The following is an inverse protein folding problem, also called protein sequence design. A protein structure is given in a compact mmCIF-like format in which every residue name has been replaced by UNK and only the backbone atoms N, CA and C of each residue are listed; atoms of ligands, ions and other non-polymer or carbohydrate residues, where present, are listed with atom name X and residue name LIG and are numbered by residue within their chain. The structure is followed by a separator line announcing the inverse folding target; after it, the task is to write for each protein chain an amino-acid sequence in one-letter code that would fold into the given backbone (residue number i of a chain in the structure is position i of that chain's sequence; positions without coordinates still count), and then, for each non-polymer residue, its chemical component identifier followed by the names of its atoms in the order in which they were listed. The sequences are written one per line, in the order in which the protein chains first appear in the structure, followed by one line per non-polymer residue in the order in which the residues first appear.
data_IF_598768234153
#
_entry.id   IF_598768234153
#
_cell.length_a   1.000
_cell.length_b   1.000
_cell.length_c   1.000
_cell.angle_alpha   90.00
_cell.angle_beta   90.00
_cell.angle_gamma   90.00
#
_symmetry.space_group_name_H-M   'P 1'
#
loop_
_entity.id
_entity.type
_entity.pdbx_description
1 polymer ?
#
# COMPACT_ATOMS: atom_id res chain seq x y z
N UNK A 1 -12.70 -2.74 -23.26
CA UNK A 1 -12.77 -3.63 -22.43
C UNK A 1 -11.75 -4.78 -22.77
N UNK A 2 -10.99 -5.42 -21.53
CA UNK A 2 -9.82 -6.11 -21.94
C UNK A 2 -10.42 -7.04 -20.70
N UNK A 3 -10.53 -8.82 -21.20
CA UNK A 3 -10.77 -9.80 -20.93
C UNK A 3 -9.45 -10.74 -20.78
N UNK A 4 -9.40 -10.90 -20.10
CA UNK A 4 -7.82 -12.39 -19.76
C UNK A 4 -8.19 -13.26 -18.83
N UNK A 5 -8.43 -14.67 -19.99
CA UNK A 5 -8.62 -15.69 -19.27
C UNK A 5 -7.45 -16.57 -18.89
N UNK A 6 -7.15 -16.95 -17.57
CA UNK A 6 -6.35 -17.84 -16.82
C UNK A 6 -6.92 -18.63 -16.14
N UNK A 7 -7.35 -19.79 -17.16
CA UNK A 7 -7.76 -21.36 -16.97
C UNK A 7 -7.44 -21.27 -15.30
N UNK A 8 -8.54 -21.36 -14.30
CA UNK A 8 -10.02 -21.50 -14.40
C UNK A 8 -10.72 -20.32 -14.09
N UNK A 9 -9.90 -18.77 -14.17
CA UNK A 9 -9.89 -17.78 -13.51
C UNK A 9 -9.86 -16.63 -14.71
N UNK A 10 -10.79 -15.43 -14.72
CA UNK A 10 -11.04 -14.93 -15.87
C UNK A 10 -10.88 -13.23 -15.24
N UNK A 11 -10.19 -12.28 -15.36
CA UNK A 11 -10.37 -11.26 -15.53
C UNK A 11 -11.21 -9.97 -16.32
N UNK A 12 -11.98 -9.45 -15.79
CA UNK A 12 -12.68 -8.40 -16.85
C UNK A 12 -12.30 -7.41 -16.09
N UNK A 13 -11.99 -5.99 -17.57
CA UNK A 13 -12.22 -4.64 -16.86
C UNK A 13 -12.94 -4.22 -18.18
N UNK A 14 -13.22 -3.04 -17.94
CA UNK A 14 -14.05 -1.71 -18.72
C UNK A 14 -13.64 -0.52 -18.27
N UNK A 15 -13.04 0.27 -19.45
CA UNK A 15 -12.82 1.40 -19.88
C UNK A 15 -13.02 1.99 -20.40
N UNK A 16 -14.26 2.81 -19.97
CA UNK A 16 -13.33 3.89 -18.95
C UNK A 16 -14.32 4.10 -17.45
N UNK A 17 -15.21 3.19 -17.74
CA UNK A 17 -15.98 3.26 -16.38
C UNK A 17 -15.62 2.82 -15.30
N UNK A 18 -13.92 2.80 -14.76
CA UNK A 18 -13.48 2.07 -13.90
C UNK A 18 -13.96 0.90 -13.18
N UNK A 19 -14.15 -0.35 -14.25
CA UNK A 19 -15.15 -1.17 -13.41
C UNK A 19 -13.61 -2.37 -14.03
N UNK A 20 -13.62 -3.31 -12.58
CA UNK A 20 -12.67 -4.33 -12.27
C UNK A 20 -13.56 -5.53 -11.83
N UNK A 21 -13.35 -6.70 -12.54
CA UNK A 21 -13.80 -7.85 -12.05
C UNK A 21 -12.99 -9.55 -12.31
N UNK A 22 -12.71 -9.72 -11.00
CA UNK A 22 -11.95 -11.21 -10.66
C UNK A 22 -12.50 -12.39 -10.15
N UNK A 23 -12.70 -13.37 -11.27
CA UNK A 23 -13.60 -14.25 -10.88
C UNK A 23 -12.87 -15.57 -9.98
N UNK A 24 -11.89 -15.36 -9.71
CA UNK A 24 -10.91 -16.21 -8.50
C UNK A 24 -11.58 -16.25 -7.65
N UNK A 25 -11.73 -17.12 -6.39
CA UNK A 25 -12.18 -17.36 -5.21
C UNK A 25 -11.50 -16.38 -4.28
N UNK A 26 -12.42 -15.53 -3.89
CA UNK A 26 -12.18 -14.38 -3.06
C UNK A 26 -11.62 -13.18 -3.74
N UNK A 27 -11.93 -13.29 -4.78
CA UNK A 27 -11.47 -12.71 -6.42
C UNK A 27 -12.13 -10.60 -5.77
N UNK A 28 -11.60 -9.65 -6.14
CA UNK A 28 -12.28 -8.50 -5.86
C UNK A 28 -13.08 -7.88 -6.89
N UNK A 29 -14.23 -7.66 -6.81
CA UNK A 29 -14.79 -6.21 -8.02
C UNK A 29 -14.71 -4.66 -7.30
N UNK A 30 -14.26 -4.05 -8.17
CA UNK A 30 -14.66 -2.89 -8.21
C UNK A 30 -15.45 -1.75 -8.97
N UNK A 31 -16.44 -1.18 -8.90
CA UNK A 31 -17.03 0.71 -9.60
C UNK A 31 -16.41 1.42 -9.17
N UNK A 32 -15.94 2.66 -9.64
CA UNK A 32 -15.83 4.08 -9.59
C UNK A 32 -14.48 3.82 -8.59
N UNK A 33 -13.38 3.01 -9.00
CA UNK A 33 -12.07 2.68 -8.18
C UNK A 33 -11.26 4.23 -7.82
N UNK A 34 -11.32 4.22 -6.48
CA UNK A 34 -11.83 3.67 -5.17
C UNK A 34 -12.38 3.66 -4.54
N UNK A 35 -13.84 4.00 -5.03
CA UNK A 35 -14.76 4.21 -4.11
C UNK A 35 -15.94 3.38 -3.88
N UNK A 36 -15.66 2.30 -4.58
CA UNK A 36 -16.85 1.15 -4.35
C UNK A 36 -15.78 -0.24 -5.35
N UNK A 37 -16.33 -1.32 -3.85
CA UNK A 37 -15.61 -2.71 -4.66
C UNK A 37 -16.25 -3.53 -3.34
N UNK A 38 -16.42 -4.72 -4.04
CA UNK A 38 -16.85 -5.89 -3.42
C UNK A 38 -16.58 -7.23 -3.29
N UNK A 39 -16.38 -7.99 -2.87
CA UNK A 39 -16.29 -9.62 -2.56
C UNK A 39 -17.17 -10.53 -2.04
N UNK A 40 -17.15 -11.67 -1.64
CA UNK A 40 -18.07 -12.63 -0.98
C UNK A 40 -18.60 -11.71 0.58
N UNK A 41 -17.17 -11.31 1.29
CA UNK A 41 -17.02 -10.97 2.66
C UNK A 41 -17.26 -9.75 3.12
N UNK A 42 -16.77 -8.67 1.76
CA UNK A 42 -17.02 -7.52 2.28
C UNK A 42 -17.34 -6.28 1.02
N UNK A 43 -18.20 -5.54 1.51
CA UNK A 43 -18.24 -4.20 0.40
C UNK A 43 -18.83 -3.17 1.21
N UNK A 44 -18.05 -2.33 -0.25
CA UNK A 44 -18.00 -1.07 0.18
C UNK A 44 -18.15 -0.10 -0.90
N UNK A 45 -19.03 1.23 -0.58
CA UNK A 45 -18.79 2.59 -1.30
C UNK A 45 -18.76 3.84 -0.54
N UNK A 46 -17.36 4.15 -0.27
CA UNK A 46 -17.12 5.18 0.85
C UNK A 46 -18.05 6.70 0.38
N UNK A 47 -18.60 7.47 1.19
CA UNK A 47 -18.71 7.21 2.68
C UNK A 47 -20.20 6.43 3.01
N UNK A 48 -20.85 5.74 1.78
CA UNK A 48 -22.48 5.75 2.14
C UNK A 48 -22.58 4.44 2.38
N UNK A 49 -21.81 3.65 2.59
CA UNK A 49 -22.22 1.88 2.71
C UNK A 49 -20.80 1.43 3.22
N UNK A 50 -20.80 0.36 3.94
CA UNK A 50 -19.57 -0.55 4.44
C UNK A 50 -20.21 -1.74 4.87
N UNK A 51 -20.05 -3.04 4.31
CA UNK A 51 -20.52 -4.16 4.92
C UNK A 51 -18.96 -5.16 4.93
N UNK A 52 -19.21 -5.94 6.04
CA UNK A 52 -18.19 -7.23 5.83
C UNK A 52 -18.72 -8.31 6.87
N UNK A 53 -18.51 -9.24 6.41
CA UNK A 53 -19.07 -10.76 6.99
C UNK A 53 -17.40 -11.50 7.08
N UNK A 54 -17.63 -12.81 8.06
CA UNK A 54 -16.78 -13.84 8.32
C UNK A 54 -17.97 -14.63 9.33
N UNK A 55 -16.70 -15.84 9.77
CA UNK A 55 -17.79 -16.73 10.38
C UNK A 55 -18.43 -16.49 11.39
N UNK A 56 -17.47 -15.77 12.23
CA UNK A 56 -18.43 -15.11 13.77
C UNK A 56 -18.85 -14.17 13.73
N UNK A 57 -18.83 -13.51 13.14
CA UNK A 57 -18.98 -11.47 13.02
C UNK A 57 -19.82 -11.26 11.61
N UNK A 58 -20.53 -10.19 11.63
CA UNK A 58 -21.16 -9.49 10.10
C UNK A 58 -21.11 -8.01 10.62
N UNK A 59 -21.08 -6.99 10.14
CA UNK A 59 -21.33 -5.94 10.07
C UNK A 59 -21.75 -5.08 9.09
N UNK A 60 -22.68 -4.02 8.99
CA UNK A 60 -23.42 -3.27 8.15
C UNK A 60 -23.40 -1.64 8.65
N UNK A 61 -22.60 -0.85 7.89
CA UNK A 61 -22.60 0.42 8.24
C UNK A 61 -23.94 1.25 6.52
N UNK A 62 -24.65 2.06 7.43
CA UNK A 62 -24.83 2.56 5.75
C UNK A 62 -25.51 4.04 6.46
N UNK A 63 -24.59 4.67 6.04
CA UNK A 63 -24.33 6.60 6.34
C UNK A 63 -23.92 6.59 7.99
N UNK A 64 -24.51 6.99 8.44
CA UNK A 64 -24.47 7.01 10.54
C UNK A 64 -25.00 5.51 11.00
N UNK A 65 -26.13 4.98 10.40
CA UNK A 65 -26.67 4.03 11.05
C UNK A 65 -25.75 2.54 10.53
N UNK A 66 -25.95 1.99 11.69
CA UNK A 66 -24.53 0.58 11.80
C UNK A 66 -25.44 -0.60 12.54
N UNK A 67 -25.10 -1.61 12.43
CA UNK A 67 -25.82 -2.53 12.74
C UNK A 67 -24.77 -3.95 12.26
N UNK A 68 -24.95 -5.44 12.98
CA UNK A 68 -24.13 -6.19 13.30
C UNK A 68 -24.07 -7.24 14.88
N UNK A 69 -23.71 -8.40 14.08
CA UNK A 69 -23.42 -9.11 15.12
C UNK A 69 -21.86 -9.41 15.24
N UNK A 70 -21.14 -9.86 16.68
CA UNK A 70 -19.89 -10.46 16.73
C UNK A 70 -20.13 -11.27 18.23
N UNK A 71 -19.76 -12.62 18.01
CA UNK A 71 -19.89 -13.81 18.93
C UNK A 71 -20.88 -14.03 19.70
N UNK A 72 -22.35 -14.23 18.91
CA UNK A 72 -23.19 -14.32 19.44
C UNK A 72 -23.92 -13.15 19.73
N UNK A 73 -23.50 -12.01 19.42
CA UNK A 73 -23.90 -10.66 19.95
C UNK A 73 -24.42 -9.52 19.09
N UNK A 74 -25.60 -9.63 18.96
CA UNK A 74 -26.37 -8.43 17.68
C UNK A 74 -25.97 -7.05 18.77
N UNK A 75 -25.81 -6.25 18.01
CA UNK A 75 -25.52 -4.95 18.14
C UNK A 75 -25.82 -3.60 17.09
N UNK A 76 -26.11 -2.47 17.78
CA UNK A 76 -26.39 -1.53 16.51
C UNK A 76 -26.37 -0.08 17.45
N UNK A 77 -26.92 0.89 16.33
CA UNK A 77 -27.02 2.21 16.35
C UNK A 77 -26.99 3.46 15.71
N UNK A 78 -27.60 4.88 15.46
CA UNK A 78 -27.16 5.44 14.75
C UNK A 78 -25.80 7.07 15.81
N UNK A 79 -25.08 6.72 14.93
CA UNK A 79 -24.14 7.72 15.41
C UNK A 79 -24.66 9.39 14.93
N UNK A 80 -24.29 10.27 16.37
CA UNK A 80 -23.89 10.18 17.05
C UNK A 80 -25.33 9.63 18.53
N UNK A 81 -26.31 9.79 18.27
CA UNK A 81 -27.52 9.79 18.91
C UNK A 81 -27.44 7.91 20.19
N UNK A 82 -27.02 7.45 19.52
CA UNK A 82 -26.78 6.06 20.64
C UNK A 82 -26.75 5.07 19.73
N UNK A 83 -26.14 3.92 20.31
CA UNK A 83 -25.60 2.91 20.19
C UNK A 83 -24.65 2.08 20.56
N UNK A 84 -24.73 0.94 20.65
CA UNK A 84 -23.93 -0.55 21.25
C UNK A 84 -23.01 -1.13 19.66
N UNK A 85 -21.89 -1.31 20.48
CA UNK A 85 -20.90 -2.54 19.66
C UNK A 85 -20.23 -3.34 20.55
N UNK A 86 -20.03 -4.32 19.80
CA UNK A 86 -19.48 -5.50 20.53
C UNK A 86 -18.37 -5.95 19.92
N UNK A 87 -16.84 -6.07 20.78
CA UNK A 87 -16.02 -6.98 19.80
C UNK A 87 -15.25 -6.12 18.63
N UNK A 88 -15.37 -4.41 18.47
CA UNK A 88 -15.13 -3.20 18.20
C UNK A 88 -13.56 -2.36 18.65
N UNK A 89 -12.83 -2.15 17.74
CA UNK A 89 -11.78 -1.24 17.83
C UNK A 89 -10.82 -1.70 19.69
N UNK A 90 -10.41 -3.03 19.08
CA UNK A 90 -10.08 -4.06 20.35
C UNK A 90 -11.10 -3.65 22.02
N UNK A 91 -12.13 -3.44 21.59
CA UNK A 91 -13.13 -3.24 23.15
C UNK A 91 -14.33 -4.34 22.84
N UNK A 92 -14.53 -5.05 23.92
CA UNK A 92 -15.62 -5.87 24.05
C UNK A 92 -16.99 -5.27 23.76
N UNK A 93 -16.94 -4.14 24.45
CA UNK A 93 -18.42 -3.21 24.48
C UNK A 93 -17.85 -1.72 24.29
N UNK A 94 -18.38 -1.17 23.39
CA UNK A 94 -18.57 0.29 23.31
C UNK A 94 -20.17 0.50 23.63
N UNK A 95 -20.51 1.49 24.43
CA UNK A 95 -21.60 2.14 24.38
C UNK A 95 -21.69 3.80 24.27
N UNK A 96 -22.29 4.22 22.97
CA UNK A 96 -22.49 5.23 23.42
C UNK A 96 -24.00 6.44 23.52
N UNK A 97 -24.25 7.63 24.00
CA UNK A 97 -25.32 8.31 23.70
C UNK A 97 -24.99 9.61 23.58
N UNK A 98 -25.97 10.17 22.93
CA UNK A 98 -25.45 11.53 22.54
C UNK A 98 -24.04 11.95 22.69
N UNK A 99 -22.98 11.03 21.13
CA UNK A 99 -21.63 11.38 21.85
C UNK A 99 -21.31 13.11 20.98
N UNK A 100 -21.08 14.00 21.81
CA UNK A 100 -19.48 13.57 22.97
C UNK A 100 -20.03 13.59 24.59
N UNK A 101 -21.51 13.66 24.75
CA UNK A 101 -21.91 13.92 25.91
C UNK A 101 -21.90 12.54 26.82
N UNK A 102 -21.80 11.50 26.66
CA UNK A 102 -21.79 9.94 27.02
C UNK A 102 -21.48 9.34 26.36
N UNK A 103 -20.22 8.23 26.75
CA UNK A 103 -19.88 7.21 25.87
C UNK A 103 -19.23 5.91 27.08
N UNK A 104 -19.13 4.73 27.16
CA UNK A 104 -18.74 3.84 27.61
C UNK A 104 -17.94 2.64 27.03
N UNK A 105 -16.99 2.26 27.69
CA UNK A 105 -16.01 1.05 27.13
C UNK A 105 -15.44 0.05 28.07
N UNK A 106 -15.60 -1.21 27.35
CA UNK A 106 -14.75 -2.16 28.48
C UNK A 106 -14.38 -3.14 27.44
N UNK A 107 -12.57 -3.60 28.21
CA UNK A 107 -12.07 -4.86 27.48
C UNK A 107 -11.77 -5.75 28.17
N UNK A 108 -11.87 -6.65 27.38
CA UNK A 108 -11.33 -8.18 27.42
C UNK A 108 -10.69 -7.93 28.40
N UNK A 109 -9.92 -7.81 28.76
CA UNK A 109 -9.30 -7.48 30.66
C UNK A 109 -9.92 -7.00 31.70
N UNK A 110 -11.13 -6.50 31.48
CA UNK A 110 -12.09 -5.89 32.38
C UNK A 110 -11.96 -4.85 33.12
N UNK A 111 -10.76 -3.66 32.03
CA UNK A 111 -10.82 -2.44 32.29
C UNK A 111 -12.29 -1.91 31.54
N UNK A 112 -12.82 -0.87 32.16
CA UNK A 112 -14.10 0.09 32.13
C UNK A 112 -13.67 1.87 31.99
N UNK A 113 -14.31 2.16 30.97
CA UNK A 113 -14.19 3.50 30.98
C UNK A 113 -15.16 4.33 30.24
N UNK A 114 -15.19 5.31 31.87
CA UNK A 114 -16.99 6.28 31.24
C UNK A 114 -16.43 7.27 30.90
N UNK A 115 -16.87 7.88 29.64
CA UNK A 115 -16.89 9.60 29.43
C UNK A 115 -17.65 10.46 29.20
N UNK A 116 -17.62 11.35 30.14
CA UNK A 116 -18.78 12.48 29.92
C UNK A 116 -18.02 13.94 29.96
N UNK A 117 -19.49 14.26 28.91
CA UNK A 117 -18.64 15.41 28.10
C UNK A 117 -17.32 14.80 27.30
N UNK A 118 -17.05 14.45 26.10
CA UNK A 118 -15.79 13.83 26.01
C UNK A 118 -15.51 14.83 25.43
N UNK A 119 -13.49 15.73 25.26
CA UNK A 119 -12.75 15.18 26.05
C UNK A 119 -12.81 15.25 27.81
N UNK A 120 -13.71 15.73 28.43
CA UNK A 120 -13.38 16.89 29.63
C UNK A 120 -13.47 15.75 30.34
N UNK A 121 -14.48 14.80 30.90
CA UNK A 121 -14.04 14.13 32.04
C UNK A 121 -14.37 12.49 31.48
N UNK A 122 -13.45 11.89 32.16
CA UNK A 122 -12.78 10.44 32.40
C UNK A 122 -12.81 9.80 33.51
N UNK A 123 -13.71 8.63 33.47
CA UNK A 123 -13.52 8.15 35.04
C UNK A 123 -12.65 6.49 34.24
N UNK A 124 -11.75 5.86 34.84
CA UNK A 124 -11.63 4.77 35.08
C UNK A 124 -12.07 3.55 36.15
N UNK A 125 -12.10 2.24 35.44
CA UNK A 125 -12.83 1.30 36.67
C UNK A 125 -12.63 0.17 35.82
N UNK A 126 -12.97 -0.89 36.85
CA UNK A 126 -12.36 -2.53 36.95
C UNK A 126 -11.26 -2.48 37.46
N UNK A 127 -10.62 -3.28 35.97
CA UNK A 127 -8.87 -3.73 36.36
C UNK A 127 -7.90 -2.46 36.47
N UNK A 128 -8.43 -1.40 36.29
CA UNK A 128 -8.04 0.05 36.12
C UNK A 128 -8.53 0.88 37.36
N UNK A 129 -8.12 2.07 37.94
CA UNK A 129 -8.32 3.04 38.82
C UNK A 129 -8.05 4.55 38.42
N UNK A 130 -8.94 5.62 38.74
CA UNK A 130 -8.34 6.82 38.01
C UNK A 130 -9.16 7.69 37.48
N UNK A 131 -9.16 9.29 37.30
CA UNK A 131 -9.76 10.38 36.58
C UNK A 131 -8.85 11.31 36.13
N UNK A 132 -9.33 11.47 35.03
CA UNK A 132 -9.32 12.99 34.37
C UNK A 132 -10.20 14.03 33.96
N UNK A 133 -10.06 14.90 34.45
CA UNK A 133 -10.67 16.64 34.14
C UNK A 133 -9.35 17.31 33.03
N UNK A 134 -9.54 16.67 32.17
CA UNK A 134 -8.87 17.28 30.75
C UNK A 134 -9.20 18.72 30.74
N UNK A 135 -8.14 19.93 30.55
CA UNK A 135 -6.58 19.42 30.06
C UNK A 135 -5.89 19.45 32.04
N UNK A 136 -6.44 19.88 32.99
CA UNK A 136 -6.13 20.41 34.23
C UNK A 136 -5.25 19.16 35.08
N UNK A 137 -6.08 17.98 35.18
CA UNK A 137 -5.55 17.10 35.40
C UNK A 137 -6.00 15.66 34.78
N UNK A 138 -5.20 14.75 35.23
CA UNK A 138 -5.64 12.95 35.23
C UNK A 138 -4.77 12.15 35.68
N UNK A 139 -5.46 11.28 36.28
CA UNK A 139 -4.38 10.44 37.60
C UNK A 139 -4.98 8.87 36.47
N UNK A 140 -4.73 7.84 36.77
CA UNK A 140 -4.86 6.82 36.18
C UNK A 140 -3.70 5.51 36.53
N UNK A 141 -4.38 4.74 37.12
CA UNK A 141 -3.67 3.44 37.17
C UNK A 141 -4.16 1.82 37.21
N UNK A 142 -2.99 1.06 36.91
CA UNK A 142 -3.42 -0.39 36.94
C UNK A 142 -2.48 -1.02 38.02
N UNK A 143 -3.15 -1.44 38.87
CA UNK A 143 -2.52 -1.85 39.94
C UNK A 143 -1.57 -2.89 40.04
N UNK A 144 -0.16 -2.74 40.10
CA UNK A 144 0.92 -3.18 39.81
C UNK A 144 1.52 -3.47 38.70
N UNK A 145 1.14 -3.20 37.55
CA UNK A 145 1.42 -3.00 36.27
C UNK A 145 1.92 -1.64 35.52
N UNK A 146 0.87 -0.40 36.26
CA UNK A 146 1.51 0.95 35.63
C UNK A 146 0.94 2.37 36.60
N UNK A 147 1.15 3.54 36.50
CA UNK A 147 0.64 4.31 37.07
C UNK A 147 0.69 5.38 36.44
N UNK A 148 0.11 7.01 36.12
CA UNK A 148 0.50 8.20 35.47
C UNK A 148 -0.87 9.10 35.71
N UNK A 149 0.30 10.11 36.23
CA UNK A 149 -0.47 11.50 36.67
C UNK A 149 -0.13 12.29 35.77
N UNK A 150 -0.89 13.27 35.28
CA UNK A 150 -0.77 14.20 34.76
C UNK A 150 -1.29 15.54 35.00
N UNK A 151 -0.39 17.00 35.21
CA UNK A 151 -1.32 18.14 35.46
C UNK A 151 -0.85 19.53 34.19
N UNK A 152 -2.01 20.11 34.03
CA UNK A 152 -1.60 20.67 33.02
C UNK A 152 -1.35 20.28 31.54
N UNK A 153 -2.10 19.21 31.15
CA UNK A 153 -1.74 18.42 29.91
C UNK A 153 -1.97 19.10 28.83
N UNK A 154 -0.59 19.16 27.72
CA UNK A 154 0.29 17.99 28.49
C UNK A 154 2.09 18.49 28.42
N UNK A 155 1.62 19.59 29.64
CA UNK A 155 3.31 20.15 30.28
C UNK A 155 3.99 19.44 31.19
N UNK A 156 2.74 18.83 32.20
CA UNK A 156 3.34 18.17 33.31
C UNK A 156 3.03 16.64 33.14
N UNK A 157 3.76 15.77 33.06
CA UNK A 157 3.52 14.25 33.30
C UNK A 157 4.70 13.46 34.17
N UNK A 158 3.75 12.98 35.15
CA UNK A 158 4.51 11.98 35.63
C UNK A 158 4.27 10.34 35.88
N UNK A 159 4.68 9.33 35.98
CA UNK A 159 4.77 8.27 36.29
C UNK A 159 5.45 7.19 36.42
N UNK A 160 5.11 5.66 36.05
CA UNK A 160 5.64 4.57 35.96
C UNK A 160 5.06 3.44 34.89
N UNK A 161 5.76 2.26 34.45
CA UNK A 161 5.03 1.29 33.57
C UNK A 161 6.43 0.37 34.17
N UNK A 162 5.85 -0.81 33.21
CA UNK A 162 6.03 -2.31 33.37
C UNK A 162 6.65 -2.26 34.97
N UNK A 163 5.97 -1.92 35.85
CA UNK A 163 5.88 -2.21 37.33
C UNK A 163 5.90 -4.23 37.42
N UNK A 164 5.25 -4.76 36.42
CA UNK A 164 5.33 -5.93 37.13
C UNK A 164 6.54 -6.74 36.18
N UNK A 165 7.35 -5.55 35.60
CA UNK A 165 8.90 -6.75 35.01
C UNK A 165 9.87 -5.99 36.04
N UNK A 166 11.37 -7.02 35.67
CA UNK A 166 12.95 -6.43 36.56
C UNK A 166 12.95 -5.29 35.65
N UNK A 167 12.33 -4.55 34.88
CA UNK A 167 13.25 -3.24 34.33
C UNK A 167 11.89 -1.95 34.39
N UNK A 168 11.80 -1.57 35.34
CA UNK A 168 10.48 -0.86 35.83
C UNK A 168 11.12 0.69 35.53
N UNK A 169 10.51 1.72 34.62
CA UNK A 169 10.61 2.67 33.97
C UNK A 169 9.47 3.88 34.42
N UNK A 170 10.70 4.89 34.47
CA UNK A 170 10.24 6.14 35.08
C UNK A 170 9.95 7.08 34.15
N UNK A 171 8.77 7.59 34.27
CA UNK A 171 8.54 8.78 32.99
C UNK A 171 8.57 10.20 33.80
N UNK A 172 9.13 10.83 33.50
CA UNK A 172 8.93 12.33 34.07
C UNK A 172 9.07 13.36 32.60
N UNK A 173 7.87 14.11 32.73
CA UNK A 173 7.86 14.78 31.22
C UNK A 173 7.45 16.56 31.95
N UNK A 174 7.89 17.53 31.18
CA UNK A 174 8.02 18.79 31.36
C UNK A 174 8.01 19.68 29.56
N UNK A 175 6.32 19.24 29.26
CA UNK A 175 6.75 19.59 27.22
C UNK A 175 6.66 20.62 27.61
N UNK A 176 7.16 21.16 26.36
CA UNK A 176 8.05 20.77 25.55
C UNK A 176 9.34 20.90 25.59
N UNK A 177 9.99 21.24 27.14
CA UNK A 177 11.48 21.81 27.37
C UNK A 177 11.99 20.73 27.49
N UNK A 178 11.84 19.63 28.27
CA UNK A 178 12.13 18.03 29.10
C UNK A 178 11.20 16.94 28.77
N UNK A 179 11.87 15.77 28.47
CA UNK A 179 10.84 14.74 28.78
C UNK A 179 12.18 13.71 28.86
N UNK A 180 11.98 12.72 30.19
CA UNK A 180 12.39 12.02 30.66
C UNK A 180 12.14 10.72 30.91
N UNK A 181 12.26 9.84 29.77
CA UNK A 181 12.56 7.97 30.39
C UNK A 181 13.54 7.58 30.75
N UNK A 182 13.59 6.75 31.79
CA UNK A 182 15.13 5.99 32.23
C UNK A 182 14.39 4.48 32.99
N UNK A 183 14.68 3.56 32.87
CA UNK A 183 14.99 2.53 33.38
C UNK A 183 16.77 1.52 33.70
N UNK A 184 16.62 0.61 33.88
CA UNK A 184 18.14 0.35 34.54
C UNK A 184 18.64 0.07 33.05
N UNK A 185 17.89 -0.75 31.96
CA UNK A 185 18.82 -0.94 30.66
C UNK A 185 18.30 0.05 29.88
N UNK A 186 17.57 1.17 29.81
CA UNK A 186 17.04 2.03 28.60
C UNK A 186 17.32 3.67 29.44
N UNK A 187 17.56 4.46 28.58
CA UNK A 187 17.38 6.23 29.20
C UNK A 187 17.10 6.82 27.87
N UNK A 188 16.10 7.44 28.14
CA UNK A 188 15.59 8.39 26.76
C UNK A 188 15.32 9.74 26.95
N UNK A 189 16.44 10.76 26.78
CA UNK A 189 15.96 12.42 27.13
C UNK A 189 15.78 13.16 26.15
N UNK A 190 14.60 14.28 26.02
CA UNK A 190 14.64 14.74 24.90
C UNK A 190 14.50 16.68 25.84
N UNK A 191 16.02 17.54 25.13
CA UNK A 191 15.62 18.85 25.26
C UNK A 191 15.09 19.43 24.28
N UNK A 192 14.15 20.27 24.61
CA UNK A 192 13.79 21.36 23.61
C UNK A 192 13.13 20.70 22.87
N UNK A 193 11.74 20.01 22.84
CA UNK A 193 11.35 18.88 21.85
C UNK A 193 11.16 19.69 20.64
N UNK A 194 11.32 19.28 19.28
CA UNK A 194 11.98 17.39 19.19
C UNK A 194 13.43 18.08 18.80
N UNK A 195 13.99 19.03 19.31
CA UNK A 195 14.98 19.23 18.78
C UNK A 195 16.55 18.39 19.58
N UNK A 196 16.49 18.42 20.62
CA UNK A 196 17.74 17.74 21.08
C UNK A 196 17.05 16.50 21.71
N UNK A 197 17.40 14.93 20.69
CA UNK A 197 17.35 13.78 21.94
C UNK A 197 18.58 12.92 22.26
N UNK A 198 19.00 12.70 22.96
CA UNK A 198 19.70 11.49 23.32
C UNK A 198 18.78 9.84 23.88
N UNK A 199 18.89 8.93 23.26
CA UNK A 199 18.64 7.69 23.56
C UNK A 199 19.71 6.52 23.53
N UNK A 200 19.77 5.88 24.73
CA UNK A 200 20.67 5.01 25.26
C UNK A 200 19.89 3.31 25.61
N UNK A 201 19.92 2.67 24.96
CA UNK A 201 19.64 1.19 25.09
C UNK A 201 21.12 -0.03 25.33
N UNK A 202 20.81 -1.27 25.86
CA UNK A 202 22.11 -2.27 25.88
C UNK A 202 22.70 -1.80 24.67
N UNK A 203 22.14 -2.02 23.46
CA UNK A 203 22.93 -2.19 22.01
C UNK A 203 23.08 -0.98 21.42
N UNK A 204 22.53 0.04 21.56
CA UNK A 204 22.21 1.17 20.60
C UNK A 204 22.20 2.90 21.68
N UNK A 205 23.23 2.87 20.92
CA UNK A 205 23.46 4.72 21.54
C UNK A 205 22.92 5.84 20.19
N UNK A 206 22.03 6.56 20.36
CA UNK A 206 21.31 7.36 19.11
C UNK A 206 21.13 9.18 19.54
N UNK A 207 21.98 9.83 19.19
CA UNK A 207 21.86 11.56 19.10
C UNK A 207 21.27 11.73 18.30
N UNK A 208 20.07 12.66 18.43
CA UNK A 208 19.53 13.95 17.45
C UNK A 208 20.24 15.04 17.83
N UNK A 209 20.52 16.15 17.34
CA UNK A 209 21.37 17.53 17.42
C UNK A 209 21.45 18.33 16.78
N UNK A 210 20.54 19.28 16.10
CA UNK A 210 19.27 19.44 16.15
C UNK A 210 18.22 18.46 15.17
N UNK A 211 17.49 17.65 15.79
CA UNK A 211 16.26 16.82 14.68
C UNK A 211 15.36 18.09 13.84
N UNK A 212 15.34 17.63 12.34
CA UNK A 212 15.97 16.30 11.61
C UNK A 212 17.25 16.39 11.01
N UNK A 213 18.50 17.75 11.49
CA UNK A 213 19.51 17.76 10.31
C UNK A 213 20.78 17.30 11.49
N UNK A 214 21.07 16.81 12.14
CA UNK A 214 21.85 15.85 13.11
C UNK A 214 21.51 15.11 13.44
N UNK A 215 21.80 13.37 12.76
CA UNK A 215 21.36 12.27 13.78
C UNK A 215 22.39 11.40 13.35
N UNK A 216 23.08 10.81 15.12
CA UNK A 216 24.10 10.29 14.72
C UNK A 216 23.81 8.45 15.86
N UNK A 217 24.00 7.43 15.34
CA UNK A 217 23.40 6.47 16.09
C UNK A 217 24.85 5.55 16.05
N UNK A 218 24.90 4.88 16.79
CA UNK A 218 26.19 3.84 16.38
C UNK A 218 25.12 2.56 17.67
N UNK A 219 25.03 1.68 17.11
CA UNK A 219 24.80 0.18 17.53
C UNK A 219 26.03 -0.96 17.32
N UNK A 220 25.83 -1.88 17.56
CA UNK A 220 26.64 -3.14 17.65
C UNK A 220 26.31 -3.76 16.00
N UNK A 221 24.91 -3.41 15.35
CA UNK A 221 24.61 -4.13 14.27
C UNK A 221 24.29 -2.74 13.38
N UNK A 222 24.16 -1.88 13.82
CA UNK A 222 23.87 -0.89 12.79
C UNK A 222 24.85 0.57 13.13
N UNK A 223 24.70 1.46 11.87
CA UNK A 223 24.96 2.76 12.10
C UNK A 223 24.48 3.73 11.19
N UNK A 224 23.74 4.94 12.41
CA UNK A 224 22.93 5.85 10.70
C UNK A 224 24.74 7.56 11.40
N UNK A 225 24.54 7.60 10.08
CA UNK A 225 24.91 9.61 10.60
C UNK A 225 23.92 10.04 9.28
N UNK A 226 23.42 11.43 9.42
CA UNK A 226 22.54 12.19 8.95
C UNK A 226 23.03 13.35 9.11
N UNK A 227 23.02 14.21 8.10
CA UNK A 227 23.25 15.45 7.85
C UNK A 227 22.10 16.08 7.05
N UNK A 228 21.09 16.17 7.32
CA UNK A 228 19.83 16.40 6.50
C UNK A 228 20.32 17.51 5.99
N UNK A 229 19.87 18.26 4.78
CA UNK A 229 19.42 17.27 3.62
C UNK A 229 20.55 17.11 2.67
N UNK A 230 21.53 17.15 3.12
CA UNK A 230 22.69 16.94 2.90
C UNK A 230 23.12 15.74 2.62
N UNK A 231 23.17 14.87 3.72
CA UNK A 231 23.94 13.51 3.65
C UNK A 231 22.73 13.11 4.73
N UNK A 232 22.57 11.69 3.98
CA UNK A 232 21.98 10.60 5.37
C UNK A 232 22.69 8.92 5.12
N UNK A 233 23.24 8.61 6.08
CA UNK A 233 23.45 7.39 5.63
C UNK A 233 23.25 6.01 7.05
N UNK A 234 22.57 5.44 6.38
CA UNK A 234 22.33 4.27 7.71
C UNK A 234 23.07 2.99 6.79
N UNK A 235 24.05 2.07 7.76
CA UNK A 235 24.77 0.70 7.25
C UNK A 235 24.16 -0.24 8.26
N UNK A 236 23.91 -1.28 8.12
CA UNK A 236 23.70 -1.89 9.07
C UNK A 236 23.99 -3.88 7.98
N UNK A 237 25.02 -4.26 8.43
CA UNK A 237 25.41 -5.36 7.98
C UNK A 237 25.70 -5.19 6.17
N UNK A 238 25.26 -6.13 5.59
CA UNK A 238 25.14 -5.82 4.33
C UNK A 238 24.69 -4.44 3.47
N UNK A 239 23.09 -4.10 4.17
CA UNK A 239 22.49 -3.09 4.25
C UNK A 239 22.75 -1.84 3.80
N UNK A 240 22.85 -1.03 3.26
CA UNK A 240 23.40 0.15 2.85
C UNK A 240 22.46 1.18 2.28
N UNK A 241 22.15 1.98 3.03
CA UNK A 241 21.47 3.40 2.16
C UNK A 241 21.80 4.88 2.46
N UNK A 242 22.19 5.16 1.32
CA UNK A 242 22.88 6.69 1.35
C UNK A 242 21.85 7.62 0.53
N UNK A 243 21.63 9.09 1.12
CA UNK A 243 20.97 9.98 0.87
C UNK A 243 22.13 11.28 0.67
N UNK A 244 22.24 11.51 -0.47
CA UNK A 244 23.04 12.63 -0.99
C UNK A 244 22.23 13.87 -1.53
N UNK A 245 22.07 14.92 -1.07
CA UNK A 245 21.43 16.46 -1.74
C UNK A 245 20.11 15.66 -1.23
N UNK A 246 19.45 15.23 -0.41
CA UNK A 246 17.94 14.96 -0.40
C UNK A 246 16.81 16.19 -1.16
N UNK A 247 16.02 15.60 -1.75
CA UNK A 247 15.56 14.65 -2.78
C UNK A 247 16.35 14.39 -4.12
N UNK A 248 17.50 14.42 -4.07
CA UNK A 248 18.21 15.05 -5.63
C UNK A 248 18.97 12.86 -5.72
N UNK A 249 19.57 12.65 -5.10
CA UNK A 249 20.06 11.27 -4.90
C UNK A 249 19.56 10.25 -3.57
N UNK A 250 19.30 9.20 -4.26
CA UNK A 250 19.37 8.29 -2.87
C UNK A 250 19.77 6.79 -3.99
N UNK A 251 20.92 5.94 -3.04
CA UNK A 251 21.23 4.97 -3.13
C UNK A 251 20.85 3.55 -1.97
N UNK A 252 20.21 2.99 -2.25
CA UNK A 252 20.25 1.74 -1.58
C UNK A 252 20.56 0.24 -1.85
N UNK A 253 21.04 -0.68 -1.11
CA UNK A 253 21.25 -1.93 -0.86
C UNK A 253 20.42 -2.35 0.06
N UNK A 254 20.43 -3.45 -0.39
CA UNK A 254 19.28 -4.67 0.71
C UNK A 254 19.76 -5.83 0.51
N UNK A 255 20.13 -6.96 1.50
CA UNK A 255 20.15 -8.36 1.66
C UNK A 255 19.16 -9.46 2.33
N UNK A 256 18.56 -9.77 1.50
CA UNK A 256 17.61 -10.88 2.11
C UNK A 256 17.52 -11.94 1.23
N UNK A 257 16.74 -13.06 2.08
CA UNK A 257 16.55 -14.26 1.77
C UNK A 257 17.70 -14.85 0.28
N UNK A 258 18.75 -14.53 0.30
CA UNK A 258 19.68 -14.66 -0.64
C UNK A 258 19.29 -13.69 -1.94
N UNK A 259 18.43 -12.97 -1.68
CA UNK A 259 18.77 -12.15 -2.93
C UNK A 259 18.77 -10.52 -2.59
N UNK A 260 19.54 -9.91 -3.85
CA UNK A 260 19.94 -8.65 -3.45
C UNK A 260 19.14 -7.47 -4.39
N UNK A 261 18.72 -6.58 -3.48
CA UNK A 261 17.42 -5.59 -3.72
C UNK A 261 18.68 -3.64 -4.20
N UNK A 262 18.80 -3.84 -5.01
CA UNK A 262 19.71 -2.31 -5.74
C UNK A 262 18.47 -1.51 -6.23
N UNK A 263 18.53 -0.20 -5.27
CA UNK A 263 17.79 1.03 -5.86
C UNK A 263 18.86 1.95 -5.83
N UNK A 264 18.46 2.85 -6.90
CA UNK A 264 18.86 4.39 -6.80
C UNK A 264 17.67 4.86 -7.39
N UNK A 265 17.62 6.38 -7.24
CA UNK A 265 16.73 6.78 -7.18
C UNK A 265 17.25 8.47 -7.69
N UNK A 266 16.32 9.53 -8.37
CA UNK A 266 16.83 10.55 -9.10
C UNK A 266 16.01 11.68 -8.74
N UNK A 267 15.48 12.94 -8.36
CA UNK A 267 14.60 13.54 -8.10
C UNK A 267 13.69 12.69 -7.56
N UNK A 268 13.40 12.24 -6.58
CA UNK A 268 12.21 10.96 -6.37
C UNK A 268 11.67 10.18 -7.19
N UNK A 269 11.47 10.93 -8.13
CA UNK A 269 10.30 9.76 -9.26
C UNK A 269 11.76 9.01 -10.48
N UNK A 270 12.86 9.05 -10.40
CA UNK A 270 13.75 8.70 -11.68
C UNK A 270 14.25 7.16 -10.98
N UNK A 271 13.56 6.26 -10.97
CA UNK A 271 14.66 5.15 -10.41
C UNK A 271 15.24 3.95 -11.09
N UNK A 272 16.07 3.58 -10.39
CA UNK A 272 16.94 2.08 -11.32
C UNK A 272 16.61 1.23 -10.12
N UNK A 273 15.71 0.14 -10.39
CA UNK A 273 15.95 -1.40 -9.56
C UNK A 273 16.45 -2.26 -10.26
N UNK A 274 17.70 -3.53 -9.26
CA UNK A 274 17.68 -4.04 -9.39
C UNK A 274 17.27 -5.69 -8.87
N UNK A 275 16.44 -6.37 -8.88
CA UNK A 275 16.49 -7.26 -7.98
C UNK A 275 17.08 -8.92 -8.74
N UNK A 276 18.29 -9.44 -8.66
CA UNK A 276 18.96 -10.49 -9.20
C UNK A 276 18.73 -10.08 -10.55
N UNK A 277 17.69 -11.06 -11.53
CA UNK A 277 17.48 -10.70 -12.68
C UNK A 277 16.46 -9.59 -13.31
N UNK A 278 15.82 -9.29 -12.72
CA UNK A 278 14.87 -8.54 -12.60
C UNK A 278 15.30 -7.21 -12.76
N UNK A 279 14.98 -6.28 -13.84
CA UNK A 279 15.52 -4.70 -13.97
C UNK A 279 14.14 -3.37 -14.35
N UNK A 280 14.29 -2.95 -13.63
CA UNK A 280 13.13 -1.61 -13.47
C UNK A 280 14.44 -0.55 -13.64
N UNK A 281 13.97 0.57 -15.10
CA UNK A 281 14.42 1.68 -15.30
C UNK A 281 13.37 3.08 -15.50
N UNK A 282 13.19 3.76 -14.99
CA UNK A 282 12.28 4.46 -15.99
C UNK A 282 13.02 6.11 -15.53
N UNK A 283 12.97 6.95 -16.38
CA UNK A 283 12.61 8.36 -16.34
C UNK A 283 11.79 9.63 -16.90
N UNK A 284 11.43 9.97 -16.19
CA UNK A 284 10.02 10.14 -15.82
C UNK A 284 9.96 11.79 -16.19
N UNK A 285 8.70 11.84 -17.43
CA UNK A 285 7.58 11.43 -17.64
C UNK A 285 7.50 10.61 -19.16
N UNK A 286 9.35 10.24 -19.70
CA UNK A 286 9.64 9.90 -20.89
C UNK A 286 9.23 8.09 -21.03
N UNK A 287 9.84 7.54 -20.37
CA UNK A 287 10.64 6.36 -20.86
C UNK A 287 10.33 5.57 -19.39
N UNK A 288 10.01 4.20 -19.87
CA UNK A 288 10.17 3.14 -18.73
C UNK A 288 11.05 1.31 -19.43
N UNK A 289 11.52 1.28 -18.73
CA UNK A 289 12.09 -0.26 -19.02
C UNK A 289 12.04 -1.29 -18.01
N UNK A 290 11.45 -2.24 -18.32
CA UNK A 290 11.39 -3.44 -17.19
C UNK A 290 11.57 -5.15 -17.66
N UNK A 291 12.80 -5.69 -16.74
CA UNK A 291 13.04 -6.34 -17.36
C UNK A 291 12.16 -7.46 -16.46
N UNK A 292 11.32 -8.56 -16.62
CA UNK A 292 10.56 -9.34 -15.47
C UNK A 292 10.88 -10.86 -16.07
N UNK A 293 11.53 -11.65 -15.38
CA UNK A 293 11.67 -13.31 -15.88
C UNK A 293 11.72 -13.65 -17.25
N UNK A 294 12.82 -13.13 -17.14
CA UNK A 294 13.69 -12.75 -18.98
C UNK A 294 12.81 -12.24 -20.38
N UNK A 295 11.66 -11.54 -19.76
CA UNK A 295 10.57 -10.31 -20.90
C UNK A 295 11.12 -9.08 -20.52
N UNK A 296 11.84 -8.65 -21.89
CA UNK A 296 11.70 -6.89 -21.74
C UNK A 296 10.54 -5.87 -22.08
N UNK A 297 10.53 -5.25 -21.49
CA UNK A 297 9.21 -4.13 -22.63
C UNK A 297 9.85 -2.22 -21.75
N UNK A 298 9.31 -2.10 -22.50
CA UNK A 298 9.38 -0.81 -22.77
C UNK A 298 8.22 -0.18 -22.81
N UNK A 299 8.14 1.08 -22.20
CA UNK A 299 6.99 1.70 -22.58
C UNK A 299 7.43 3.50 -22.86
N UNK A 300 6.51 3.75 -24.23
CA UNK A 300 7.39 5.19 -24.13
C UNK A 300 5.76 6.31 -24.46
N UNK A 301 5.54 7.64 -23.92
CA UNK A 301 5.73 8.13 -22.92
C UNK A 301 5.55 7.32 -21.19
N UNK A 302 6.31 7.37 -20.69
CA UNK A 302 6.04 6.45 -19.32
C UNK A 302 5.65 7.78 -18.39
N UNK A 303 4.15 8.72 -18.63
CA UNK A 303 3.57 9.87 -17.85
C UNK A 303 2.86 9.37 -16.55
N UNK A 304 2.76 7.84 -15.93
CA UNK A 304 2.94 7.54 -14.98
C UNK A 304 3.95 8.04 -13.61
N UNK A 305 3.92 8.92 -12.40
CA UNK A 305 4.78 8.94 -11.61
C UNK A 305 5.13 7.78 -10.84
N UNK A 306 3.97 6.61 -10.52
CA UNK A 306 3.43 5.99 -9.34
C UNK A 306 3.02 4.62 -10.43
N UNK A 307 3.50 3.69 -9.29
CA UNK A 307 3.23 2.31 -10.06
C UNK A 307 2.25 1.33 -9.25
N UNK A 308 0.97 0.78 -9.94
CA UNK A 308 -0.22 -0.01 -9.02
C UNK A 308 -0.85 -0.44 -9.94
N UNK A 309 -0.35 -2.04 -9.94
CA UNK A 309 -1.16 -3.00 -10.85
C UNK A 309 -2.75 -2.79 -11.10
N UNK A 310 -3.59 -2.42 -10.64
CA UNK A 310 -4.80 -2.11 -10.79
C UNK A 310 -4.67 -0.87 -11.91
N UNK A 311 -4.13 0.52 -11.46
CA UNK A 311 -3.71 1.80 -12.66
C UNK A 311 -2.94 1.71 -13.41
N UNK A 312 -2.18 0.87 -13.16
CA UNK A 312 -1.23 -0.11 -14.49
C UNK A 312 -2.05 -0.26 -15.26
N UNK A 313 -3.02 -1.26 -14.96
CA UNK A 313 -3.73 -2.34 -16.03
C UNK A 313 -4.44 -1.22 -16.48
N UNK A 314 -5.70 -0.61 -16.02
CA UNK A 314 -6.18 0.43 -16.50
C UNK A 314 -5.70 1.58 -17.63
N UNK A 315 -4.65 2.51 -17.03
CA UNK A 315 -4.54 4.12 -17.39
C UNK A 315 -3.21 3.47 -18.25
N UNK A 316 -2.33 2.75 -17.91
CA UNK A 316 -1.27 2.73 -18.71
C UNK A 316 -1.42 2.66 -20.86
N UNK A 317 -2.23 1.61 -21.02
CA UNK A 317 -2.34 1.41 -22.13
C UNK A 317 -3.08 2.68 -23.09
N UNK A 318 -3.52 3.83 -22.34
CA UNK A 318 -4.25 4.85 -23.07
C UNK A 318 -3.52 6.00 -22.76
N UNK A 319 -2.65 5.74 -21.71
CA UNK A 319 -1.40 6.89 -21.93
C UNK A 319 0.18 6.66 -22.40
N UNK A 320 0.16 5.29 -22.87
CA UNK A 320 1.48 5.12 -23.94
C UNK A 320 1.32 4.93 -25.33
N UNK A 321 2.02 5.85 -25.83
CA UNK A 321 2.06 5.84 -27.28
C UNK A 321 2.79 4.82 -28.03
N UNK A 322 3.78 4.04 -27.29
CA UNK A 322 4.71 2.39 -27.88
C UNK A 322 4.78 1.85 -26.80
N UNK A 323 4.75 0.84 -27.29
CA UNK A 323 4.95 -0.47 -26.57
C UNK A 323 5.79 -1.15 -27.07
N UNK A 324 7.35 -1.68 -26.49
CA UNK A 324 7.87 -3.09 -27.07
C UNK A 324 8.03 -3.81 -25.82
N UNK A 325 7.83 -5.07 -26.48
CA UNK A 325 7.74 -6.04 -25.58
C UNK A 325 8.92 -7.45 -26.21
N UNK A 326 9.57 -8.09 -25.74
CA UNK A 326 10.93 -8.62 -26.21
C UNK A 326 10.54 -10.46 -24.89
N UNK A 327 10.46 -11.16 -25.66
CA UNK A 327 10.45 -12.63 -25.03
C UNK A 327 11.24 -13.90 -25.56
N UNK A 328 12.49 -14.04 -25.85
CA UNK A 328 13.45 -14.75 -26.49
C UNK A 328 13.77 -14.05 -28.05
N UNK A 329 12.88 -15.31 -29.14
CA UNK A 329 12.94 -14.75 -30.03
C UNK A 329 11.62 -14.01 -30.60
N UNK A 330 10.64 -13.76 -29.65
CA UNK A 330 9.44 -13.11 -30.07
C UNK A 330 9.29 -11.77 -29.75
N UNK A 331 8.87 -10.81 -30.94
CA UNK A 331 8.88 -9.13 -30.47
C UNK A 331 7.55 -9.02 -30.71
N UNK A 332 7.07 -7.83 -30.00
CA UNK A 332 5.74 -7.44 -30.16
C UNK A 332 5.87 -5.87 -30.29
N UNK A 333 5.83 -5.05 -31.01
CA UNK A 333 5.98 -3.39 -31.11
C UNK A 333 4.33 -3.11 -31.17
N UNK A 334 4.11 -2.12 -30.42
CA UNK A 334 2.50 -1.62 -30.16
C UNK A 334 2.74 -0.16 -30.52
N UNK A 335 1.63 0.41 -31.17
CA UNK A 335 1.78 1.86 -31.18
C UNK A 335 0.37 2.56 -31.08
N UNK A 336 -0.06 3.44 -30.22
CA UNK A 336 -1.22 3.86 -30.26
C UNK A 336 -2.66 3.85 -29.53
N UNK A 337 -2.02 2.10 -29.21
CA UNK A 337 -3.16 1.35 -28.08
C UNK A 337 -3.84 0.07 -29.67
N UNK A 338 -2.88 -0.11 -29.97
CA UNK A 338 -3.03 -0.60 -31.55
C UNK A 338 -3.44 -0.20 -32.73
N UNK A 339 -3.03 1.26 -33.23
CA UNK A 339 -3.36 1.18 -34.05
C UNK A 339 -2.30 0.74 -34.95
N UNK A 340 -0.86 0.48 -34.47
CA UNK A 340 -0.12 -0.37 -35.50
C UNK A 340 0.29 -1.18 -34.50
N UNK A 341 0.53 -2.75 -34.58
CA UNK A 341 1.05 -4.17 -34.09
C UNK A 341 2.03 -4.62 -35.08
N UNK A 342 2.56 -5.03 -34.48
CA UNK A 342 4.01 -5.94 -35.34
C UNK A 342 4.56 -7.02 -34.32
N UNK A 343 4.35 -7.88 -34.58
CA UNK A 343 4.30 -9.41 -34.50
C UNK A 343 5.56 -10.09 -35.14
N UNK A 344 6.70 -10.64 -34.33
CA UNK A 344 7.77 -11.53 -35.06
C UNK A 344 8.40 -12.13 -34.29
N UNK A 345 8.20 -13.64 -34.73
CA UNK A 345 8.83 -14.96 -34.19
C UNK A 345 9.51 -15.53 -34.95
N UNK A 346 11.08 -15.28 -34.93
CA UNK A 346 11.76 -15.67 -35.94
C UNK A 346 11.49 -15.65 -37.83
N UNK A 347 11.02 -16.47 -38.31
CA UNK A 347 10.95 -16.46 -39.72
C UNK A 347 9.68 -15.66 -40.19
N UNK A 348 8.66 -15.93 -39.23
CA UNK A 348 7.35 -14.85 -39.17
C UNK A 348 7.21 -13.48 -39.03
N UNK A 349 5.95 -12.84 -39.25
CA UNK A 349 6.18 -11.65 -38.64
C UNK A 349 4.74 -11.59 -39.24
N UNK A 350 4.03 -10.49 -38.01
CA UNK A 350 2.62 -9.97 -38.65
C UNK A 350 2.35 -8.71 -38.33
N UNK A 351 2.11 -7.89 -39.63
CA UNK A 351 1.67 -6.25 -38.98
C UNK A 351 0.58 -5.82 -38.92
N UNK A 352 -0.56 -5.47 -38.39
CA UNK A 352 -1.51 -5.11 -38.41
C UNK A 352 -1.59 -3.18 -37.93
N UNK A 353 -2.54 -2.57 -39.29
CA UNK A 353 -3.08 -1.58 -38.90
C UNK A 353 -4.58 -1.19 -38.11
N UNK A 354 -5.13 -1.51 -37.02
CA UNK A 354 -5.96 -1.30 -36.31
C UNK A 354 -6.77 -2.71 -36.91
N UNK A 355 -8.08 -2.29 -36.89
CA UNK A 355 -8.85 -3.28 -37.77
C UNK A 355 -8.82 -3.46 -39.13
N UNK A 356 -8.07 -2.62 -39.80
CA UNK A 356 -8.32 -2.27 -41.10
C UNK A 356 -7.54 -2.94 -41.86
N UNK A 357 -6.40 -3.42 -41.77
CA UNK A 357 -5.48 -4.40 -42.34
C UNK A 357 -4.77 -5.43 -41.39
N UNK A 358 -4.24 -6.65 -41.87
CA UNK A 358 -3.07 -7.55 -41.22
C UNK A 358 -2.36 -7.81 -42.71
N UNK A 359 -1.16 -7.57 -42.42
CA UNK A 359 -0.30 -8.43 -43.19
C UNK A 359 0.73 -9.66 -42.46
N UNK A 360 0.56 -10.58 -43.03
CA UNK A 360 1.14 -11.80 -42.37
C UNK A 360 2.65 -12.49 -43.53
N UNK A 361 3.65 -12.50 -42.78
CA UNK A 361 4.71 -13.74 -43.97
C UNK A 361 4.93 -14.73 -42.72
N UNK A 362 4.40 -16.01 -43.48
CA UNK A 362 4.83 -17.35 -42.66
C UNK A 362 6.13 -18.05 -43.84
N UNK A 363 6.15 -19.25 -43.16
CA UNK A 363 7.52 -19.91 -43.92
C UNK A 363 7.12 -19.98 -44.99
N UNK A 364 5.89 -20.05 -45.46
CA UNK A 364 5.04 -20.69 -46.92
C UNK A 364 4.64 -19.89 -47.84
N UNK A 365 4.86 -18.48 -47.51
CA UNK A 365 3.90 -17.18 -48.35
C UNK A 365 4.08 -15.92 -47.39
N UNK A 366 3.50 -15.39 -48.34
CA UNK A 366 2.87 -14.18 -47.70
C UNK A 366 1.19 -13.77 -48.08
N UNK A 367 0.56 -13.29 -46.93
CA UNK A 367 -0.71 -12.95 -46.89
C UNK A 367 -1.03 -11.88 -46.53
N UNK A 368 -2.68 -11.57 -46.34
CA UNK A 368 -3.30 -10.06 -46.29
C UNK A 368 -4.70 -10.36 -45.53
N UNK A 369 -5.03 -9.75 -44.44
CA UNK A 369 -6.45 -9.88 -43.94
C UNK A 369 -6.71 -8.57 -43.96
N UNK A 370 -7.87 -8.20 -44.33
CA UNK A 370 -8.40 -6.86 -44.61
C UNK A 370 -9.98 -7.12 -43.70
N UNK A 371 -10.70 -5.92 -42.70
CA UNK A 371 -11.16 -5.58 -41.67
C UNK A 371 -11.43 -6.95 -40.91
N UNK A 372 -10.61 -7.48 -40.52
CA UNK A 372 -10.06 -8.57 -39.46
C UNK A 372 -10.43 -9.87 -39.80
N UNK A 373 -10.45 -10.00 -40.92
CA UNK A 373 -10.51 -11.66 -42.01
C UNK A 373 -11.62 -11.41 -42.37
N UNK A 374 -12.36 -10.15 -42.78
CA UNK A 374 -13.56 -10.52 -43.80
C UNK A 374 -13.38 -10.56 -44.92
N UNK A 375 -11.85 -10.36 -45.87
CA UNK A 375 -11.70 -10.60 -46.93
C UNK A 375 -9.51 -10.92 -46.44
N UNK A 376 -9.58 -12.22 -46.87
CA UNK A 376 -7.89 -12.50 -46.55
C UNK A 376 -7.61 -13.31 -48.01
N UNK A 377 -6.09 -13.00 -48.16
CA UNK A 377 -5.38 -14.19 -49.03
C UNK A 377 -4.29 -14.30 -48.44
N UNK A 378 -3.95 -15.89 -48.49
CA UNK A 378 -2.72 -16.36 -48.04
C UNK A 378 -2.00 -17.08 -49.16
N UNK A 379 -1.17 -18.21 -48.86
CA UNK A 379 -0.11 -18.83 -49.80
C UNK A 379 -1.73 -20.02 -50.15
N UNK A 380 -2.74 -20.35 -49.74
CA UNK A 380 -3.24 -21.64 -49.41
C UNK A 380 -5.11 -21.06 -49.37
N UNK A 381 -5.25 -20.39 -49.23
CA UNK A 381 -6.58 -20.04 -48.83
C UNK A 381 -6.44 -18.51 -49.33
N UNK A 382 -8.20 -18.41 -49.42
CA UNK A 382 -8.75 -17.00 -50.00
C UNK A 382 -10.03 -16.75 -48.97
N UNK A 383 -9.75 -15.58 -47.86
CA UNK A 383 -10.90 -15.62 -47.13
C UNK A 383 -12.24 -14.66 -47.72
N UNK A 384 -13.54 -14.68 -47.83
CA UNK A 384 -14.56 -14.18 -48.79
C UNK A 384 -15.72 -14.18 -47.78
N UNK A 385 -16.05 -13.12 -47.01
CA UNK A 385 -17.04 -13.32 -45.60
C UNK A 385 -16.53 -14.16 -44.57
N UNK A 386 -15.15 -13.90 -44.12
CA UNK A 386 -14.90 -14.78 -43.15
C UNK A 386 -14.77 -16.48 -43.55
N UNK A 387 -15.28 -17.25 -44.45
CA UNK A 387 -15.29 -18.28 -45.03
C UNK A 387 -13.43 -18.33 -45.90
N UNK A 388 -13.03 -19.20 -45.26
CA UNK A 388 -11.52 -19.76 -46.06
C UNK A 388 -11.97 -20.75 -47.38
N UNK A 389 -11.60 -20.14 -48.55
CA UNK A 389 -11.75 -21.15 -49.57
C UNK A 389 -9.99 -21.28 -50.12
N UNK A 390 -9.80 -22.90 -50.14
CA UNK A 390 -8.67 -23.42 -50.41
C UNK A 390 -8.35 -22.81 -52.20
N UNK A 391 -6.88 -22.61 -52.27
CA UNK A 391 -6.73 -22.26 -53.52
C UNK A 391 -5.93 -23.93 -54.00
N UNK A 392 -6.93 -24.12 -55.59
CA UNK A 392 -6.00 -24.80 -56.16
C UNK A 392 -4.91 -24.56 -56.89
N UNK A 393 -3.66 -25.44 -56.68
CA UNK A 393 -2.34 -24.94 -56.95
C UNK A 393 -3.06 -25.32 -58.68
N UNK A 394 -2.38 -23.85 -59.16
CA UNK A 394 -2.03 -24.17 -61.03
C UNK A 394 -0.56 -24.27 -61.13
N UNK A 395 -0.21 -25.32 -60.85
CA UNK A 395 0.91 -25.93 -61.42
C UNK A 395 0.72 -26.09 -62.57
N UNK A 396 1.11 -25.14 -63.92
CA UNK A 396 1.26 -25.59 -65.12
C UNK A 396 2.20 -25.43 -65.76
#
# INVERSE_FOLDING_TARGET
MSYEESEPNYHFTVRPLLFDYDSAPGGWSSALWPLGGWNEDKAYFVPIYYSKRSEDAWDTSFLLAFWGEAKGKGYGGFFPFGGKLYNRFGKDEIGFFLWPLYSHTKDGFGAERTQVLWPFFTSYGGTEDGFAAWPFYGYREKPGEKWRQSFLWPIFLRGQTDLNTDDPKDLFYIFPLYTETTSRKTAARTVLWPFFRYTRTETVEKYDLPWPFVQVSNSEDDTLRAFFPFYWRYEAGEDDVLYVMWPFYKHSKRFADNKHWYEQRWLLINRYLEEDKDRFLNVWPFFEYRIKNEESTVYVPSILPFRNEQFDRILRPLLTFYTYKSAGKKTLTNVLYGLYTKEESGESWRQRFAFLLELKKEPEGYGFEILSGLFGVDAHTVKVFFVPIRRENSDQ
#
